data_IF_269896474719
#
_entry.id   IF_269896474719
#
_cell.length_a   1.000
_cell.length_b   1.000
_cell.length_c   1.000
_cell.angle_alpha   90.00
_cell.angle_beta   90.00
_cell.angle_gamma   90.00
#
_symmetry.space_group_name_H-M   'P 1'
#
loop_
_entity.id
_entity.type
_entity.pdbx_description
1 polymer ?
#
# COMPACT_ATOMS: atom_id res chain seq x y z
N UNK A 1 -16.43 -1.45 -9.98
CA UNK A 1 -16.44 -0.02 -9.68
C UNK A 1 -15.14 0.50 -8.94
N UNK A 2 -14.66 1.61 -9.31
CA UNK A 2 -13.81 1.87 -8.69
C UNK A 2 -14.46 2.95 -6.89
N UNK A 3 -14.05 2.61 -5.87
CA UNK A 3 -14.62 3.14 -4.83
C UNK A 3 -14.25 4.55 -4.58
N UNK A 4 -12.94 5.17 -5.23
CA UNK A 4 -12.98 7.29 -4.94
C UNK A 4 -13.57 7.59 -6.12
N UNK A 5 -13.54 7.09 -7.21
CA UNK A 5 -14.25 7.97 -8.52
C UNK A 5 -15.58 7.54 -8.90
N UNK A 6 -16.10 6.28 -7.82
CA UNK A 6 -17.51 5.17 -8.72
C UNK A 6 -17.84 5.14 -10.12
N UNK A 7 -16.47 5.19 -10.78
CA UNK A 7 -16.50 5.20 -11.87
C UNK A 7 -16.58 3.25 -12.56
N UNK A 8 -16.67 2.65 -13.37
CA UNK A 8 -16.31 1.10 -13.59
C UNK A 8 -15.26 1.78 -14.95
N UNK A 9 -14.46 0.63 -15.30
CA UNK A 9 -13.21 0.44 -16.16
C UNK A 9 -13.04 -1.01 -15.79
N UNK A 10 -11.71 -1.09 -16.91
CA UNK A 10 -11.22 -2.51 -17.33
C UNK A 10 -10.83 -3.47 -15.72
N UNK A 11 -11.95 -4.10 -15.47
CA UNK A 11 -11.56 -5.67 -13.60
C UNK A 11 -10.01 -5.59 -13.64
N UNK A 12 -9.02 -5.68 -14.60
CA UNK A 12 -7.75 -5.94 -14.72
C UNK A 12 -6.90 -4.61 -13.80
N UNK A 13 -7.14 -3.76 -14.12
CA UNK A 13 -6.88 -2.30 -13.79
C UNK A 13 -6.83 -2.02 -12.31
N UNK A 14 -8.16 -2.95 -11.80
CA UNK A 14 -8.54 -2.47 -10.19
C UNK A 14 -7.35 -3.34 -9.46
N UNK A 15 -7.25 -2.84 -7.78
CA UNK A 15 -6.92 -3.02 -6.75
C UNK A 15 -8.01 -3.35 -5.66
N UNK A 16 -8.32 -4.93 -5.54
CA UNK A 16 -8.63 -5.50 -4.55
C UNK A 16 -8.03 -5.35 -3.00
N UNK A 17 -8.87 -4.28 -2.37
CA UNK A 17 -8.37 -4.36 -0.85
C UNK A 17 -8.82 -5.59 0.15
N UNK A 18 -7.74 -6.31 0.26
CA UNK A 18 -7.97 -7.85 1.20
C UNK A 18 -8.79 -7.28 2.64
N UNK A 19 -8.72 -5.95 2.32
CA UNK A 19 -9.37 -6.00 4.49
C UNK A 19 -10.78 -5.55 4.40
N UNK A 20 -11.35 -4.09 3.12
CA UNK A 20 -12.72 -3.65 2.80
C UNK A 20 -13.02 -4.29 2.04
N UNK A 21 -12.82 -4.84 1.30
CA UNK A 21 -13.21 -5.44 -0.19
C UNK A 21 -13.62 -4.53 -1.15
N UNK A 22 -13.56 -3.69 -1.12
CA UNK A 22 -13.14 -2.18 -2.21
C UNK A 22 -12.24 -2.63 -2.74
N UNK A 23 -12.54 -1.82 -4.53
CA UNK A 23 -11.93 -1.42 -5.58
C UNK A 23 -11.41 -0.52 -5.96
N UNK A 24 -10.40 -0.30 -6.16
CA UNK A 24 -9.47 0.90 -6.99
C UNK A 24 -8.89 1.23 -7.91
N UNK A 25 -9.20 1.85 -8.85
CA UNK A 25 -7.86 2.30 -9.76
C UNK A 25 -6.48 2.20 -9.17
N UNK A 26 -5.82 1.92 -9.68
CA UNK A 26 -4.12 2.65 -9.74
C UNK A 26 -3.91 3.63 -9.45
N UNK A 27 -4.83 4.19 -10.42
CA UNK A 27 -4.29 6.29 -10.61
C UNK A 27 -5.15 6.68 -9.43
N UNK A 28 -6.10 6.42 -9.38
CA UNK A 28 -7.20 6.69 -7.88
C UNK A 28 -6.28 6.91 -6.96
N UNK A 29 -5.28 5.70 -6.42
CA UNK A 29 -4.66 5.85 -4.97
C UNK A 29 -4.05 7.44 -5.08
N UNK A 30 -3.70 7.33 -3.52
CA UNK A 30 -2.66 8.39 -3.48
C UNK A 30 -1.54 7.76 -2.40
N UNK A 31 -0.25 7.61 -2.52
CA UNK A 31 0.04 8.33 -4.22
C UNK A 31 -0.06 7.00 -5.09
N UNK A 32 -0.19 7.45 -6.98
CA UNK A 32 -0.60 6.13 -7.12
C UNK A 32 0.24 4.93 -7.36
N UNK A 33 -0.31 3.64 -7.61
CA UNK A 33 0.09 2.67 -7.46
C UNK A 33 -0.34 2.00 -8.58
N UNK A 34 1.12 1.10 -8.87
CA UNK A 34 0.85 0.50 -10.57
C UNK A 34 -0.02 -1.50 -10.38
N UNK A 35 -1.14 -1.57 -10.57
CA UNK A 35 -1.66 -2.87 -10.55
C UNK A 35 -0.91 -3.97 -11.13
N UNK A 36 0.23 -4.17 -10.55
CA UNK A 36 1.01 -5.33 -10.62
C UNK A 36 1.03 -6.69 -10.04
N UNK A 37 1.34 -7.90 -10.43
CA UNK A 37 1.05 -9.25 -9.33
C UNK A 37 1.70 -8.85 -7.68
N UNK A 38 2.97 -8.62 -7.99
CA UNK A 38 3.14 -8.20 -6.64
C UNK A 38 2.51 -7.50 -5.48
N UNK A 39 1.64 -6.61 -6.52
CA UNK A 39 1.35 -5.48 -5.58
C UNK A 39 0.11 -6.36 -5.10
N UNK A 40 -1.13 -6.85 -6.14
CA UNK A 40 -1.91 -7.37 -5.86
C UNK A 40 -1.83 -8.42 -3.92
N UNK A 41 -0.96 -8.71 -4.37
CA UNK A 41 -0.86 -9.89 -3.45
C UNK A 41 -1.01 -9.20 -2.19
N UNK A 42 -1.74 -9.24 -1.13
CA UNK A 42 -2.54 -9.04 -0.08
C UNK A 42 -2.24 -6.98 0.20
N UNK A 43 -2.81 -6.79 -1.15
CA UNK A 43 -2.84 -5.13 -1.14
C UNK A 43 -3.47 -4.19 0.06
N UNK A 44 -3.79 -3.35 -0.02
CA UNK A 44 -4.69 -2.72 1.58
C UNK A 44 -4.74 -1.41 1.16
N UNK A 45 -6.18 -0.88 0.88
CA UNK A 45 -6.33 0.80 0.35
C UNK A 45 -5.58 1.56 1.43
N UNK A 46 -5.50 2.68 1.50
CA UNK A 46 -4.89 3.52 1.98
C UNK A 46 -5.63 3.70 3.76
N UNK A 47 -7.09 2.79 3.83
CA UNK A 47 -7.47 3.78 4.94
C UNK A 47 -7.46 2.24 5.29
N UNK A 48 -7.11 1.31 5.24
CA UNK A 48 -6.99 -0.06 5.61
C UNK A 48 -5.68 -0.62 5.71
N UNK A 49 -4.95 0.13 4.96
CA UNK A 49 -3.16 -0.53 5.00
C UNK A 49 -2.77 -0.40 6.98
N UNK A 50 -2.02 -1.33 7.24
CA UNK A 50 -1.38 -2.23 8.27
C UNK A 50 -0.07 -1.61 8.20
N UNK A 51 0.43 -1.78 9.13
CA UNK A 51 2.20 -2.20 9.20
C UNK A 51 2.38 -3.89 9.08
N UNK A 52 3.21 -4.30 7.99
CA UNK A 52 3.23 -5.47 7.64
C UNK A 52 4.12 -6.46 9.39
N UNK A 53 4.93 -5.51 10.18
CA UNK A 53 6.02 -6.00 11.32
C UNK A 53 5.31 -6.63 12.13
N UNK A 54 4.26 -5.26 13.16
CA UNK A 54 3.73 -5.13 13.85
C UNK A 54 1.72 -5.33 13.73
N UNK A 55 1.59 -5.34 12.51
CA UNK A 55 -0.06 -5.71 12.15
C UNK A 55 -0.89 -4.47 12.82
N UNK A 56 -0.64 -3.71 13.22
CA UNK A 56 -1.08 -2.41 13.34
C UNK A 56 -1.86 -1.46 12.46
N UNK A 57 -3.15 -0.88 12.62
CA UNK A 57 -3.62 0.17 12.22
C UNK A 57 -2.73 1.37 12.58
N UNK A 58 -2.52 2.65 11.43
CA UNK A 58 -1.86 3.77 11.72
C UNK A 58 -2.19 4.47 10.48
N UNK A 59 -2.08 5.79 11.16
CA UNK A 59 -2.20 6.88 9.93
C UNK A 59 -1.17 6.72 8.95
N UNK A 60 -1.68 7.01 7.67
CA UNK A 60 -1.12 6.07 6.35
C UNK A 60 0.29 7.45 6.59
N UNK A 61 -0.06 8.48 6.59
CA UNK A 61 1.23 9.46 7.07
C UNK A 61 2.35 8.84 7.79
N UNK A 62 2.31 8.22 9.04
CA UNK A 62 3.01 7.17 9.70
C UNK A 62 3.70 5.98 9.37
N UNK A 63 3.65 5.70 8.03
CA UNK A 63 3.65 4.30 7.14
C UNK A 63 4.38 4.41 6.09
N UNK A 64 5.38 3.98 6.06
CA UNK A 64 6.70 3.68 4.69
C UNK A 64 5.77 2.67 3.65
N UNK A 65 5.78 2.93 2.24
CA UNK A 65 5.21 2.23 1.75
C UNK A 65 5.95 1.49 1.08
N UNK A 66 6.33 0.20 0.22
CA UNK A 66 7.21 0.02 -0.38
C UNK A 66 7.40 0.22 -1.99
N UNK A 67 7.90 0.70 -2.39
CA UNK A 67 7.73 1.04 -4.26
C UNK A 67 7.80 -0.40 -4.80
N UNK A 68 7.78 -1.31 -4.78
CA UNK A 68 7.76 -2.52 -5.36
C UNK A 68 6.27 -3.60 -5.26
N UNK A 69 5.74 -4.14 -3.52
CA UNK A 69 4.67 -4.22 -3.74
C UNK A 69 3.75 -3.37 -2.66
N UNK A 70 3.72 -2.36 -2.23
CA UNK A 70 2.83 -1.21 -1.69
C UNK A 70 2.81 -1.66 -0.42
N UNK A 71 3.45 -2.79 0.15
CA UNK A 71 3.26 -3.27 1.60
C UNK A 71 3.33 -1.71 2.58
N UNK A 72 2.90 -1.70 3.80
CA UNK A 72 3.17 -0.61 4.68
C UNK A 72 4.11 -0.97 5.51
N UNK A 73 5.46 -0.45 6.58
CA UNK A 73 5.61 -0.42 7.76
C UNK A 73 6.11 0.69 8.24
N UNK A 74 5.96 -0.06 9.54
CA UNK A 74 6.46 1.82 10.35
C UNK A 74 7.88 1.42 10.33
N UNK A 75 8.76 2.90 10.05
CA UNK A 75 9.86 3.22 10.10
C UNK A 75 10.38 2.40 11.16
N UNK A 76 10.10 2.65 12.52
CA UNK A 76 10.64 2.00 13.59
C UNK A 76 10.77 0.49 13.71
N UNK A 77 9.42 -0.35 12.88
CA UNK A 77 9.47 -1.33 13.18
C UNK A 77 10.23 -2.43 12.02
N UNK A 78 11.25 -1.97 10.98
CA UNK A 78 11.90 -2.08 10.18
C UNK A 78 13.21 -1.84 10.40
N UNK A 79 13.48 -0.41 11.08
CA UNK A 79 14.91 -0.03 11.61
C UNK A 79 14.87 1.26 12.79
N UNK A 80 14.73 -0.02 13.56
CA UNK A 80 14.63 0.51 14.88
C UNK A 80 15.82 1.03 15.51
N UNK A 81 17.01 1.28 14.77
CA UNK A 81 18.62 2.05 15.02
C UNK A 81 18.14 2.98 14.01
N UNK A 82 17.02 3.29 13.22
CA UNK A 82 17.02 4.60 12.19
C UNK A 82 18.39 4.78 11.49
N UNK A 83 19.10 4.00 10.69
CA UNK A 83 20.53 3.71 10.02
C UNK A 83 20.66 4.12 8.85
N UNK A 84 19.62 4.27 8.06
CA UNK A 84 19.02 4.59 6.67
C UNK A 84 17.81 4.52 5.88
N UNK A 85 16.74 4.34 6.32
CA UNK A 85 15.17 3.85 5.79
C UNK A 85 14.46 4.98 5.43
N UNK A 86 15.16 6.03 5.28
CA UNK A 86 14.74 7.42 4.96
C UNK A 86 14.77 7.86 3.23
N UNK A 87 15.02 6.75 2.47
CA UNK A 87 15.55 7.18 1.47
C UNK A 87 14.40 7.32 0.63
N UNK A 88 14.13 8.38 -0.30
CA UNK A 88 13.83 8.28 -1.75
C UNK A 88 13.20 7.10 -2.36
N UNK A 89 12.36 6.37 -2.95
CA UNK A 89 12.75 5.13 -3.35
C UNK A 89 12.95 3.50 -2.26
N UNK A 90 12.47 3.65 -1.19
CA UNK A 90 12.91 2.26 -0.47
C UNK A 90 11.65 1.09 -0.69
N UNK A 91 12.09 0.16 -0.76
CA UNK A 91 11.99 -1.30 -1.20
C UNK A 91 11.87 -2.23 0.33
N UNK A 92 11.09 -2.86 0.52
CA UNK A 92 11.08 -4.09 1.47
C UNK A 92 12.12 -5.24 1.28
N UNK A 93 12.84 -6.17 2.16
CA UNK A 93 13.77 -7.13 2.09
C UNK A 93 13.13 -8.17 1.88
N UNK A 94 11.27 -8.36 1.04
CA UNK A 94 10.76 -9.63 1.22
C UNK A 94 10.95 -10.61 -0.23
#
# INVERSE_FOLDING_TARGET
HCDKCKMGGDPEQLLLCTRCGYHYHGDCCTPPVRPTEQVRKGWECLMCKSCQSCRQLSSPERLLSCMSCDKAYHLYCIDPLGTNKGKMHWKCEV
#
